data_IF_310074683180
#
_entry.id   IF_310074683180
#
_cell.length_a   1.000
_cell.length_b   1.000
_cell.length_c   1.000
_cell.angle_alpha   90.00
_cell.angle_beta   90.00
_cell.angle_gamma   90.00
#
_symmetry.space_group_name_H-M   'P 1'
#
loop_
_entity.id
_entity.type
_entity.pdbx_description
1 polymer ?
#
# COMPACT_ATOMS: atom_id res chain seq x y z
N UNK A 1 -17.92 31.99 -6.20
CA UNK A 1 -16.65 31.12 -7.10
C UNK A 1 -15.74 31.54 -6.60
N UNK A 2 -14.90 31.34 -5.17
CA UNK A 2 -13.77 32.34 -5.06
C UNK A 2 -12.48 31.31 -4.87
N UNK A 3 -12.12 31.90 -5.95
CA UNK A 3 -10.51 31.49 -6.18
C UNK A 3 -9.64 31.82 -4.95
N UNK A 4 -9.53 30.02 -3.92
CA UNK A 4 -8.11 30.21 -3.06
C UNK A 4 -7.07 30.17 -4.32
N UNK A 5 -6.12 31.04 -4.54
CA UNK A 5 -4.98 30.61 -5.07
C UNK A 5 -4.39 31.27 -4.24
N UNK A 6 -3.54 30.10 -2.96
CA UNK A 6 -2.92 30.07 -1.83
C UNK A 6 -1.07 30.49 -2.86
N UNK A 7 -0.67 31.70 -2.45
CA UNK A 7 0.59 31.74 -3.16
C UNK A 7 1.58 30.72 -2.80
N UNK A 8 1.83 30.26 -3.59
CA UNK A 8 3.24 28.56 -3.88
C UNK A 8 4.48 29.95 -3.07
N UNK A 9 4.66 29.83 -1.95
CA UNK A 9 5.96 30.25 -1.49
C UNK A 9 7.05 28.94 -1.99
N UNK A 10 7.58 29.54 -2.45
CA UNK A 10 9.01 28.51 -3.26
C UNK A 10 10.01 28.17 -2.01
N UNK A 11 9.51 27.10 -0.88
CA UNK A 11 10.50 26.52 -0.15
C UNK A 11 10.77 25.25 -1.14
N UNK A 12 11.69 25.09 -1.62
CA UNK A 12 12.58 24.43 -2.27
C UNK A 12 13.23 23.74 -1.24
N UNK A 13 12.73 23.19 -0.29
CA UNK A 13 13.14 22.85 0.68
C UNK A 13 13.05 20.88 0.83
N UNK A 14 13.73 20.16 1.47
CA UNK A 14 13.34 18.76 1.62
C UNK A 14 11.95 18.25 2.30
N UNK A 15 11.12 19.31 3.45
CA UNK A 15 9.84 19.19 3.67
C UNK A 15 8.93 19.67 2.33
N UNK A 16 9.08 19.88 1.22
CA UNK A 16 8.41 20.04 -0.24
C UNK A 16 8.30 18.84 -0.76
N UNK A 17 9.72 18.30 -0.46
CA UNK A 17 9.56 16.54 -1.15
C UNK A 17 8.88 15.54 -0.40
N UNK A 18 9.17 15.86 1.00
CA UNK A 18 7.88 14.92 1.91
C UNK A 18 6.55 15.38 1.44
N UNK A 19 6.36 16.16 1.76
CA UNK A 19 5.06 16.78 1.72
C UNK A 19 4.51 15.90 -0.18
N UNK A 20 4.85 16.56 -0.75
CA UNK A 20 4.60 15.68 -2.31
C UNK A 20 4.60 14.13 -2.60
N UNK A 21 5.84 13.64 -1.65
CA UNK A 21 5.90 11.62 -1.18
C UNK A 21 4.44 11.43 -0.65
N UNK A 22 4.29 12.10 0.39
CA UNK A 22 2.91 11.92 1.64
C UNK A 22 1.60 12.44 0.87
N UNK A 23 1.27 13.36 0.15
CA UNK A 23 0.59 13.44 -1.33
C UNK A 23 0.31 12.84 -2.36
N UNK A 24 1.09 11.91 -2.86
CA UNK A 24 0.82 10.80 -3.70
C UNK A 24 0.74 9.92 -3.31
N UNK A 25 1.12 9.08 -2.08
CA UNK A 25 0.85 8.23 -0.87
C UNK A 25 -1.08 8.10 -1.08
N UNK A 26 -1.27 9.21 -0.26
CA UNK A 26 -2.02 9.76 0.04
C UNK A 26 -3.59 9.40 -1.21
N UNK A 27 -2.73 9.32 -2.38
CA UNK A 27 -3.93 9.75 -3.54
C UNK A 27 -3.50 8.43 -4.03
N UNK A 28 -2.99 7.38 -3.82
CA UNK A 28 -3.19 5.77 -4.09
C UNK A 28 -4.08 5.48 -3.37
N UNK A 29 -4.44 5.54 -2.11
CA UNK A 29 -5.26 5.13 -1.04
C UNK A 29 -6.71 6.04 -0.79
N UNK A 30 -6.58 7.00 -0.54
CA UNK A 30 -8.24 7.45 -0.52
C UNK A 30 -8.81 7.03 -1.34
N UNK A 31 -8.65 7.05 -2.83
CA UNK A 31 -9.82 6.60 -4.00
C UNK A 31 -10.45 5.60 -3.78
N UNK A 32 -9.46 4.75 -2.78
CA UNK A 32 -9.76 3.06 -2.28
C UNK A 32 -10.53 2.54 -0.80
N UNK A 33 -10.97 3.56 0.04
CA UNK A 33 -11.22 4.05 1.30
C UNK A 33 -12.69 3.01 1.06
N UNK A 34 -13.66 3.12 0.39
CA UNK A 34 -14.68 2.42 0.35
C UNK A 34 -14.66 1.19 0.30
N UNK A 35 -13.20 0.55 0.02
CA UNK A 35 -12.81 -0.73 -0.28
C UNK A 35 -12.25 -1.25 1.38
N UNK A 36 -11.58 -0.57 1.92
CA UNK A 36 -10.85 -0.79 3.43
C UNK A 36 -12.60 -0.81 4.52
N UNK A 37 -13.11 0.31 4.33
CA UNK A 37 -14.71 0.28 4.91
C UNK A 37 -15.80 -1.37 4.56
N UNK A 38 -15.36 -1.56 3.69
CA UNK A 38 -16.14 -3.24 2.66
C UNK A 38 -15.62 -4.20 3.83
N UNK A 39 -13.97 -4.16 3.88
CA UNK A 39 -13.48 -5.22 4.29
C UNK A 39 -13.37 -5.18 5.88
N UNK A 40 -13.35 -3.73 6.53
CA UNK A 40 -13.69 -3.24 7.93
C UNK A 40 -14.57 -4.21 8.59
N UNK A 41 -16.17 -3.82 7.69
CA UNK A 41 -17.48 -4.32 8.20
C UNK A 41 -17.31 -5.99 8.26
N UNK A 42 -16.91 -6.45 6.74
CA UNK A 42 -17.14 -7.81 7.05
C UNK A 42 -16.04 -8.43 7.56
N UNK A 43 -15.13 -7.95 8.24
CA UNK A 43 -13.96 -8.39 9.24
C UNK A 43 -15.23 -8.44 10.99
N UNK A 44 -15.07 -7.12 11.30
CA UNK A 44 -15.90 -6.71 12.26
C UNK A 44 -17.48 -7.70 12.21
N UNK A 45 -18.28 -7.98 11.29
CA UNK A 45 -19.41 -8.82 10.95
C UNK A 45 -19.45 -9.90 11.44
N UNK A 46 -18.29 -11.02 10.86
CA UNK A 46 -18.06 -12.39 10.37
C UNK A 46 -17.07 -13.26 11.17
N UNK A 47 -16.06 -12.49 11.43
CA UNK A 47 -14.97 -13.19 12.21
C UNK A 47 -15.44 -14.23 13.86
N UNK A 48 -14.43 -15.05 14.02
CA UNK A 48 -15.56 -16.01 15.20
C UNK A 48 -15.73 -14.91 16.62
N UNK A 49 -14.95 -13.75 16.31
CA UNK A 49 -14.88 -12.96 17.59
C UNK A 49 -15.88 -11.37 16.72
N UNK A 50 -16.57 -11.61 15.66
CA UNK A 50 -17.38 -10.86 15.38
C UNK A 50 -19.06 -10.39 16.34
N UNK A 51 -19.53 -9.69 15.45
CA UNK A 51 -21.24 -9.66 15.98
C UNK A 51 -21.74 -10.89 15.25
N UNK A 52 -21.81 -11.21 13.85
CA UNK A 52 -22.66 -12.18 13.37
C UNK A 52 -21.98 -13.09 13.22
N UNK A 53 -20.83 -14.16 14.11
CA UNK A 53 -19.70 -14.89 13.38
C UNK A 53 -20.67 -15.77 12.11
N UNK A 54 -19.71 -15.95 11.25
CA UNK A 54 -19.87 -16.60 10.26
C UNK A 54 -18.49 -17.47 9.43
N UNK A 55 -18.45 -18.43 9.80
CA UNK A 55 -17.58 -18.79 9.02
C UNK A 55 -16.90 -18.91 7.33
N UNK A 56 -18.28 -19.51 6.88
CA UNK A 56 -18.48 -18.95 5.40
C UNK A 56 -17.62 -17.47 4.73
N UNK A 57 -18.31 -16.49 5.33
CA UNK A 57 -18.05 -15.06 4.89
C UNK A 57 -16.77 -14.58 5.63
N UNK A 58 -16.39 -15.01 6.73
CA UNK A 58 -14.98 -14.95 7.51
C UNK A 58 -13.88 -15.55 6.34
N UNK A 59 -14.53 -16.24 5.33
CA UNK A 59 -12.85 -16.70 4.46
C UNK A 59 -12.48 -15.73 3.39
N UNK A 60 -13.33 -14.46 3.18
CA UNK A 60 -13.24 -13.24 2.32
C UNK A 60 -12.37 -12.16 3.18
N UNK A 61 -12.68 -12.05 4.07
CA UNK A 61 -11.38 -11.76 5.11
C UNK A 61 -9.89 -11.64 4.63
N UNK A 62 -9.50 -12.78 4.46
CA UNK A 62 -8.15 -12.98 4.19
C UNK A 62 -7.62 -12.79 2.83
N UNK A 63 -8.39 -13.05 1.23
CA UNK A 63 -8.14 -12.75 0.16
C UNK A 63 -8.78 -11.19 0.08
N UNK A 64 -9.14 -10.62 0.45
CA UNK A 64 -9.76 -8.92 0.52
C UNK A 64 -8.31 -8.21 1.15
N UNK A 65 -7.74 -8.23 2.06
CA UNK A 65 -6.48 -7.38 2.89
C UNK A 65 -5.08 -8.11 2.48
N UNK A 66 -4.83 -9.49 1.60
CA UNK A 66 -3.79 -9.64 1.01
C UNK A 66 -3.69 -9.18 -0.73
N UNK A 67 -4.72 -9.46 -0.98
CA UNK A 67 -4.74 -9.75 -2.51
C UNK A 67 -5.67 -8.10 -3.22
N UNK A 68 -6.84 -8.40 -2.73
CA UNK A 68 -7.69 -6.88 -3.85
C UNK A 68 -7.24 -5.46 -2.83
N UNK A 69 -7.03 -5.08 -1.62
CA UNK A 69 -6.62 -4.22 -1.25
C UNK A 69 -5.25 -3.51 -1.67
N UNK A 70 -4.10 -4.31 -2.01
CA UNK A 70 -3.12 -4.06 -2.59
C UNK A 70 -2.81 -3.81 -3.96
N UNK A 71 -3.89 -5.15 -4.41
CA UNK A 71 -4.07 -4.15 -6.30
C UNK A 71 -4.50 -3.21 -6.58
N UNK A 72 -5.88 -2.78 -5.67
CA UNK A 72 -6.48 -1.21 -5.91
C UNK A 72 -5.78 0.09 -5.38
N UNK A 73 -4.43 -0.40 -4.49
CA UNK A 73 -3.57 1.11 -3.97
C UNK A 73 -2.63 0.86 -5.74
N UNK A 74 -2.16 -0.62 -5.59
CA UNK A 74 -1.10 -0.54 -7.07
C UNK A 74 -1.64 -0.15 -8.23
N UNK A 75 -2.81 0.09 -8.65
CA UNK A 75 -3.94 0.02 -9.54
C UNK A 75 -3.90 1.82 -9.73
N UNK A 76 -4.13 2.41 -8.57
CA UNK A 76 -4.72 3.82 -8.71
C UNK A 76 -3.27 4.66 -8.42
N UNK A 77 -1.55 3.94 -8.02
CA UNK A 77 -0.62 4.73 -8.52
C UNK A 77 -0.13 4.32 -9.70
N UNK A 78 -0.72 3.23 -10.43
CA UNK A 78 -0.22 3.40 -11.96
C UNK A 78 -1.47 4.41 -12.82
N UNK A 79 -2.41 4.21 -12.68
CA UNK A 79 -3.13 5.28 -12.79
C UNK A 79 -2.85 6.87 -12.98
N UNK A 80 -2.45 6.85 -11.57
CA UNK A 80 -1.98 8.40 -11.25
C UNK A 80 -0.58 8.99 -12.07
N UNK A 81 0.51 8.23 -13.08
CA UNK A 81 1.09 8.01 -13.32
C UNK A 81 0.98 8.02 -15.07
N UNK A 82 0.32 7.23 -15.28
CA UNK A 82 -0.14 6.61 -17.24
C UNK A 82 -1.72 6.84 -17.37
N UNK A 83 -2.49 7.38 -16.53
CA UNK A 83 -4.00 7.29 -16.77
C UNK A 83 -4.65 5.53 -16.54
N UNK A 84 -5.28 4.82 -18.10
CA UNK A 84 -5.69 4.35 -17.75
C UNK A 84 -4.40 2.35 -17.59
N UNK A 85 -3.91 3.26 -18.83
CA UNK A 85 -3.05 1.48 -19.06
C UNK A 85 -2.10 1.72 -18.36
N UNK A 86 -2.12 2.83 -17.17
CA UNK A 86 -1.06 2.51 -15.67
C UNK A 86 -1.61 2.00 -15.00
N UNK A 87 -2.97 2.32 -14.79
CA UNK A 87 -3.86 1.19 -14.06
C UNK A 87 -3.86 -0.12 -14.00
N UNK A 88 -4.08 -0.40 -15.58
CA UNK A 88 -4.27 -1.80 -15.20
C UNK A 88 -2.49 -2.67 -15.25
N UNK A 89 -1.70 -1.78 -15.57
CA UNK A 89 0.08 -2.56 -15.64
C UNK A 89 0.59 -2.48 -13.89
N UNK A 90 -0.49 -1.64 -12.95
CA UNK A 90 0.02 -0.91 -11.66
C UNK A 90 -0.39 -2.36 -11.23
N UNK A 91 -2.02 -2.82 -11.51
CA UNK A 91 -1.98 -4.22 -10.78
C UNK A 91 -1.74 -5.18 -11.24
N UNK A 92 -1.56 -5.50 -12.46
CA UNK A 92 -0.91 -6.79 -13.04
C UNK A 92 0.65 -6.69 -11.96
N UNK A 93 1.67 -5.56 -12.39
CA UNK A 93 2.79 -5.54 -11.39
C UNK A 93 2.71 -6.14 -9.77
N UNK A 94 1.36 -5.18 -9.29
CA UNK A 94 1.46 -5.44 -7.56
C UNK A 94 0.71 -7.22 -7.81
N UNK A 95 0.56 -8.05 -8.50
CA UNK A 95 0.39 -9.09 -8.37
C UNK A 95 1.66 -10.35 -8.12
N UNK A 96 2.34 -9.44 -8.74
CA UNK A 96 3.73 -10.50 -8.57
C UNK A 96 4.66 -10.05 -7.51
N UNK A 97 4.28 -9.17 -6.95
CA UNK A 97 4.96 -8.73 -5.37
C UNK A 97 3.85 -9.30 -4.27
N UNK A 98 3.03 -9.91 -4.64
CA UNK A 98 1.62 -9.88 -3.62
C UNK A 98 2.27 -11.16 -3.32
N UNK A 99 2.39 -12.30 -4.82
CA UNK A 99 2.55 -13.88 -5.10
C UNK A 99 4.42 -13.89 -4.26
N UNK A 100 5.15 -12.83 -4.36
CA UNK A 100 6.41 -13.15 -3.80
C UNK A 100 6.74 -12.99 -2.31
N UNK A 101 5.57 -12.82 -1.61
CA UNK A 101 5.71 -12.56 -0.04
C UNK A 101 4.66 -13.66 0.68
N UNK A 102 4.77 -13.45 2.27
CA UNK A 102 2.93 -14.28 2.49
C UNK A 102 3.17 -13.02 3.42
N UNK A 103 2.70 -12.04 4.04
CA UNK A 103 2.31 -10.87 3.82
C UNK A 103 1.63 -9.50 3.13
N UNK A 104 0.54 -8.88 3.51
CA UNK A 104 -0.15 -7.60 3.13
C UNK A 104 1.08 -6.68 2.31
N UNK A 105 1.13 -6.58 0.81
CA UNK A 105 2.00 -5.82 0.29
C UNK A 105 1.68 -4.81 -0.22
N UNK A 106 1.53 -3.87 1.11
CA UNK A 106 0.45 -2.11 0.59
C UNK A 106 1.92 -1.50 0.55
N UNK A 107 3.14 -1.60 1.11
CA UNK A 107 3.71 -0.68 0.58
C UNK A 107 4.59 -1.21 -0.65
N UNK A 108 4.60 -2.47 -1.16
CA UNK A 108 5.01 -2.90 -2.15
C UNK A 108 4.78 -2.73 -3.57
N UNK A 109 2.85 -2.53 -3.23
CA UNK A 109 1.88 -1.88 -3.98
C UNK A 109 2.19 -0.62 -4.50
N UNK A 110 2.37 0.51 -3.43
CA UNK A 110 3.21 2.11 -3.77
C UNK A 110 4.07 1.60 -4.61
N UNK A 111 4.82 1.09 -4.30
CA UNK A 111 6.08 1.22 -5.06
C UNK A 111 5.95 0.79 -6.99
N UNK A 112 5.98 -0.73 -6.60
CA UNK A 112 5.81 -1.42 -7.95
C UNK A 112 4.40 -0.31 -8.81
N UNK A 113 3.53 0.40 -8.21
CA UNK A 113 2.27 0.41 -9.35
C UNK A 113 2.54 1.79 -10.02
N UNK A 114 3.24 2.39 -9.65
CA UNK A 114 3.97 3.49 -9.96
C UNK A 114 5.01 3.93 -11.12
N UNK A 115 5.71 2.21 -10.37
CA UNK A 115 6.78 1.94 -11.00
C UNK A 115 6.48 1.71 -12.65
N UNK A 116 6.00 0.50 -12.28
CA UNK A 116 5.38 -0.14 -13.79
C UNK A 116 4.94 1.04 -14.56
N UNK A 117 4.27 1.50 -14.29
CA UNK A 117 3.16 2.70 -14.90
C UNK A 117 4.09 3.63 -15.76
N UNK A 118 5.16 3.67 -14.89
CA UNK A 118 6.43 5.07 -15.42
C UNK A 118 7.22 4.72 -16.49
N UNK A 119 7.42 2.66 -16.70
CA UNK A 119 8.00 2.04 -17.49
C UNK A 119 7.18 1.82 -18.92
N UNK A 120 6.19 1.76 -18.71
CA UNK A 120 5.33 1.38 -19.86
C UNK A 120 4.79 2.89 -20.34
N UNK A 121 5.31 4.50 -19.66
CA UNK A 121 4.62 5.35 -20.20
C UNK A 121 6.37 5.77 -21.14
N UNK A 122 7.34 5.23 -20.46
CA UNK A 122 8.54 5.73 -21.16
C UNK A 122 8.88 4.75 -22.37
N UNK A 123 7.97 3.34 -22.68
CA UNK A 123 8.14 2.30 -23.65
C UNK A 123 6.88 2.91 -24.69
N UNK A 124 5.82 3.15 -24.23
CA UNK A 124 4.81 4.20 -25.01
C UNK A 124 5.45 4.89 -25.87
N UNK A 125 6.11 6.19 -25.40
CA UNK A 125 6.33 7.25 -25.53
C UNK A 125 7.45 6.40 -27.04
N UNK A 126 7.87 5.79 -27.20
CA UNK A 126 8.79 5.43 -27.52
C UNK A 126 8.55 4.43 -28.89
N UNK A 127 7.44 3.80 -29.13
CA UNK A 127 6.93 2.82 -29.48
C UNK A 127 5.60 3.58 -30.17
N UNK A 128 4.74 4.41 -30.10
CA UNK A 128 3.64 5.65 -30.72
C UNK A 128 3.90 6.32 -32.22
N UNK A 129 5.11 6.58 -31.92
CA UNK A 129 5.49 7.41 -33.34
C UNK A 129 5.65 6.41 -34.14
N UNK A 130 6.17 5.03 -34.02
CA UNK A 130 6.60 4.01 -35.00
C UNK A 130 5.05 2.99 -35.30
N UNK A 131 4.40 3.58 -34.90
CA UNK A 131 3.31 2.59 -34.88
C UNK A 131 2.24 2.60 -36.20
N UNK A 132 2.73 1.73 -37.05
CA UNK A 132 1.62 2.09 -38.66
C UNK A 132 -0.35 2.23 -38.10
N UNK A 133 -0.44 3.05 -38.70
CA UNK A 133 -2.30 3.43 -38.82
C UNK A 133 -2.95 1.91 -39.20
N UNK A 134 -4.08 1.96 -37.68
CA UNK A 134 -4.63 0.26 -37.93
C UNK A 134 -4.36 -0.83 -37.18
N UNK A 135 -2.91 -0.93 -36.96
CA UNK A 135 -2.41 -1.23 -35.62
C UNK A 135 -2.09 -0.81 -34.56
N UNK A 136 -2.77 0.08 -34.07
CA UNK A 136 -2.39 1.27 -32.84
C UNK A 136 -3.16 -0.13 -31.55
N UNK A 137 -3.84 -0.34 -31.60
CA UNK A 137 -4.76 -1.40 -30.48
C UNK A 137 -3.78 -2.78 -30.48
N UNK A 138 -3.15 -3.32 -31.27
CA UNK A 138 -2.56 -4.88 -30.69
C UNK A 138 -1.76 -3.90 -30.37
N UNK A 139 -0.52 -3.45 -30.94
CA UNK A 139 0.90 -3.01 -30.41
C UNK A 139 0.69 -2.83 -29.16
N UNK A 140 -0.51 -1.34 -28.81
CA UNK A 140 -0.34 -1.03 -27.31
C UNK A 140 -0.83 -1.89 -26.50
N UNK A 141 -1.83 -3.23 -26.60
CA UNK A 141 -2.13 -4.38 -25.68
C UNK A 141 -1.02 -4.75 -25.45
N UNK A 142 -0.04 -5.46 -26.47
CA UNK A 142 0.85 -6.23 -26.54
C UNK A 142 2.21 -5.70 -26.03
N UNK A 143 2.20 -4.25 -25.49
CA UNK A 143 3.53 -3.69 -25.14
C UNK A 143 3.25 -3.40 -23.54
N UNK A 144 1.68 -3.30 -23.44
CA UNK A 144 1.41 -3.21 -22.32
C UNK A 144 1.22 -4.99 -21.52
N UNK A 145 1.07 -6.05 -21.77
CA UNK A 145 1.33 -7.31 -21.25
C UNK A 145 2.46 -7.55 -21.56
N UNK A 146 3.40 -7.56 -21.87
CA UNK A 146 4.83 -7.68 -22.00
C UNK A 146 5.79 -7.27 -20.84
N UNK A 147 5.59 -5.57 -20.97
CA UNK A 147 5.94 -4.74 -19.86
C UNK A 147 5.63 -5.36 -18.19
N UNK A 148 4.09 -5.53 -17.90
CA UNK A 148 3.29 -5.88 -17.28
C UNK A 148 3.91 -7.08 -17.01
N UNK A 149 4.45 -8.24 -17.39
CA UNK A 149 4.87 -9.48 -16.97
C UNK A 149 6.12 -9.18 -16.98
N UNK A 150 7.12 -8.75 -17.52
CA UNK A 150 8.55 -8.08 -16.90
C UNK A 150 8.15 -7.07 -15.75
N UNK A 151 7.45 -6.38 -15.60
CA UNK A 151 7.48 -5.65 -14.10
C UNK A 151 6.59 -6.63 -12.71
N UNK A 152 5.95 -7.54 -13.48
CA UNK A 152 5.72 -8.91 -12.52
C UNK A 152 6.72 -9.33 -11.77
N UNK A 153 7.62 -10.17 -12.60
CA UNK A 153 8.83 -10.91 -12.47
C UNK A 153 9.61 -9.77 -11.18
N UNK A 154 10.13 -8.85 -11.96
CA UNK A 154 10.67 -7.81 -11.06
C UNK A 154 10.18 -7.52 -10.00
N UNK A 155 8.90 -7.44 -9.81
CA UNK A 155 8.16 -7.18 -8.31
C UNK A 155 8.31 -8.46 -7.34
N UNK A 156 8.23 -9.80 -8.37
CA UNK A 156 8.16 -10.94 -7.21
C UNK A 156 9.79 -11.38 -6.84
N UNK A 157 10.75 -11.02 -7.71
CA UNK A 157 11.98 -11.30 -6.88
C UNK A 157 12.73 -10.27 -6.55
N UNK A 158 12.29 -8.88 -6.67
CA UNK A 158 12.86 -8.06 -6.20
C UNK A 158 11.93 -6.94 -5.47
N UNK A 159 10.96 -6.81 -5.52
CA UNK A 159 10.85 -5.38 -4.79
C UNK A 159 9.78 -6.85 -3.41
N UNK A 160 9.29 -7.52 -3.64
CA UNK A 160 8.80 -8.70 -2.70
C UNK A 160 9.76 -9.15 -1.26
N UNK A 161 10.83 -9.42 -2.18
CA UNK A 161 11.91 -9.15 -0.42
C UNK A 161 12.55 -8.35 -0.04
N UNK A 162 12.85 -7.17 -0.77
CA UNK A 162 13.18 -5.74 -0.05
C UNK A 162 11.99 -5.32 0.86
N UNK A 163 11.29 -5.58 -0.03
CA UNK A 163 9.71 -5.04 1.56
C UNK A 163 9.90 -6.09 2.40
N UNK A 164 9.54 -7.11 2.85
CA UNK A 164 9.42 -8.43 3.42
C UNK A 164 11.01 -7.90 4.47
N UNK A 165 12.38 -7.90 3.96
CA UNK A 165 12.82 -7.63 4.72
C UNK A 165 13.26 -6.25 5.74
N UNK A 166 12.45 -5.15 4.87
CA UNK A 166 12.16 -3.85 5.34
C UNK A 166 11.45 -4.28 6.55
N UNK A 167 10.11 -4.48 6.23
CA UNK A 167 9.01 -5.04 7.68
C UNK A 167 9.70 -5.49 8.56
N UNK A 168 10.25 -6.45 8.37
CA UNK A 168 11.47 -7.07 9.48
C UNK A 168 12.00 -6.30 10.52
N UNK A 169 12.98 -5.56 9.75
CA UNK A 169 13.16 -4.83 10.38
C UNK A 169 12.69 -4.12 11.62
N UNK A 170 11.94 -3.32 10.77
CA UNK A 170 10.57 -2.73 11.56
C UNK A 170 10.41 -2.77 12.37
N UNK A 171 9.69 -4.33 12.43
CA UNK A 171 9.10 -4.84 13.01
C UNK A 171 9.92 -5.23 14.04
N UNK A 172 10.98 -5.83 13.71
CA UNK A 172 12.05 -5.97 14.92
C UNK A 172 12.46 -4.78 16.18
N UNK A 173 12.74 -3.96 15.31
CA UNK A 173 13.10 -3.07 15.90
C UNK A 173 11.83 -2.08 16.85
N UNK A 174 10.71 -2.16 16.23
CA UNK A 174 9.71 -1.88 17.07
C UNK A 174 9.65 -2.66 18.23
N UNK A 175 9.72 -4.17 18.10
CA UNK A 175 9.94 -4.80 19.40
C UNK A 175 10.86 -4.64 20.12
N UNK A 176 12.07 -4.39 19.66
CA UNK A 176 12.93 -4.37 20.90
C UNK A 176 12.59 -2.84 21.72
N UNK A 177 12.24 -2.09 21.41
CA UNK A 177 11.66 -1.38 22.05
C UNK A 177 10.66 -0.83 22.83
N UNK A 178 10.19 -2.12 22.44
CA UNK A 178 8.71 -2.57 23.72
C UNK A 178 9.01 -3.00 24.53
N UNK A 179 10.40 -4.24 24.37
CA UNK A 179 10.96 -5.24 25.21
C UNK A 179 11.47 -4.32 26.27
N UNK A 180 12.10 -3.40 26.15
CA UNK A 180 13.00 -2.79 26.75
C UNK A 180 12.13 -1.21 27.17
N UNK A 181 10.70 -1.17 27.39
CA UNK A 181 9.61 -0.16 27.89
C UNK A 181 9.95 1.21 27.11
N UNK A 182 10.48 1.34 26.28
CA UNK A 182 10.75 2.46 25.36
C UNK A 182 9.86 3.33 24.08
N UNK A 183 8.24 2.72 24.46
CA UNK A 183 7.37 3.15 24.07
C UNK A 183 7.42 4.35 23.25
N UNK A 184 7.67 5.36 24.61
CA UNK A 184 7.43 6.97 23.75
C UNK A 184 8.43 7.06 22.39
N UNK A 185 9.38 5.94 22.64
CA UNK A 185 10.59 6.51 21.00
C UNK A 185 9.79 5.59 19.87
N UNK A 186 9.03 4.71 20.48
CA UNK A 186 8.47 3.74 19.17
C UNK A 186 7.38 4.89 18.54
N UNK A 187 6.58 6.19 19.14
CA UNK A 187 6.03 7.21 18.54
C UNK A 187 7.15 7.74 17.60
N UNK A 188 7.93 8.07 17.97
CA UNK A 188 8.91 9.11 16.93
C UNK A 188 9.18 8.62 15.75
N UNK A 189 9.21 6.58 15.59
CA UNK A 189 9.24 6.37 14.37
C UNK A 189 7.67 6.05 13.50
N UNK A 190 6.83 6.10 14.65
CA UNK A 190 5.15 6.15 13.86
C UNK A 190 4.68 6.85 13.71
N UNK A 191 4.88 7.58 14.70
CA UNK A 191 4.36 9.85 14.15
C UNK A 191 4.61 9.86 12.54
N UNK A 192 5.78 10.01 12.11
CA UNK A 192 5.97 10.33 11.24
C UNK A 192 5.36 9.19 10.14
N UNK A 193 4.79 8.10 9.85
CA UNK A 193 5.00 6.96 9.15
C UNK A 193 3.36 7.46 9.27
N UNK A 194 2.54 7.57 10.15
CA UNK A 194 1.06 8.18 10.09
C UNK A 194 0.62 9.26 9.01
N UNK A 195 1.87 10.18 8.88
CA UNK A 195 1.83 11.37 8.48
C UNK A 195 1.86 11.28 6.68
N UNK A 196 2.70 10.04 6.88
CA UNK A 196 2.56 9.64 5.20
C UNK A 196 1.86 8.57 4.48
N UNK A 197 0.40 8.60 5.53
CA UNK A 197 -0.53 7.76 5.25
C UNK A 197 0.43 6.14 5.01
N UNK A 198 1.46 5.79 5.58
CA UNK A 198 2.01 4.37 5.90
C UNK A 198 1.15 3.62 7.10
N UNK A 199 -0.14 4.31 7.55
CA UNK A 199 -0.57 3.86 8.82
C UNK A 199 -0.80 2.25 8.83
N UNK A 200 -1.80 2.26 7.30
CA UNK A 200 -2.77 0.81 7.00
C UNK A 200 -1.11 -0.05 6.65
N UNK A 201 -0.53 0.54 6.06
CA UNK A 201 1.10 -0.41 5.58
C UNK A 201 1.86 -0.95 7.18
N UNK A 202 1.59 -0.03 7.69
CA UNK A 202 2.53 -0.41 9.34
C UNK A 202 1.83 -1.44 9.79
N UNK A 203 0.58 -0.74 10.34
CA UNK A 203 -0.43 -1.43 10.77
C UNK A 203 -0.67 -3.00 10.19
N UNK A 204 -1.01 -3.12 9.08
CA UNK A 204 -1.79 -4.56 8.48
C UNK A 204 -0.06 -5.22 8.14
N UNK A 205 0.85 -4.37 7.75
CA UNK A 205 2.25 -4.85 7.29
C UNK A 205 3.23 -5.62 8.51
N UNK A 206 3.15 -5.16 9.27
CA UNK A 206 4.09 -4.97 10.66
C UNK A 206 3.33 -5.18 12.02
N UNK A 207 2.37 -4.53 12.35
CA UNK A 207 2.06 -4.54 14.05
C UNK A 207 0.52 -5.98 14.20
N UNK A 208 0.42 -5.77 12.98
CA UNK A 208 -0.69 -6.68 12.86
C UNK A 208 -0.14 -8.22 12.83
N UNK A 209 0.69 -8.31 12.15
CA UNK A 209 0.98 -9.73 12.53
C UNK A 209 2.21 -10.28 13.35
N UNK A 210 2.63 -9.48 13.68
CA UNK A 210 3.89 -9.50 15.33
C UNK A 210 2.70 -9.43 16.15
N UNK A 211 1.69 -8.55 16.73
CA UNK A 211 0.54 -8.26 17.42
C UNK A 211 0.19 -9.80 17.32
N UNK A 212 -0.35 -10.65 16.36
CA UNK A 212 -0.88 -12.00 16.22
C UNK A 212 0.49 -12.70 16.58
N UNK A 213 1.48 -12.89 16.30
CA UNK A 213 2.50 -14.03 16.97
C UNK A 213 2.41 -13.08 18.29
N UNK A 214 2.57 -12.07 18.93
CA UNK A 214 3.10 -11.66 20.29
C UNK A 214 1.42 -12.65 21.46
N UNK A 215 1.02 -12.23 20.69
CA UNK A 215 -0.51 -12.85 21.28
C UNK A 215 -0.50 -14.52 21.59
N UNK A 216 -0.08 -15.43 20.31
CA UNK A 216 0.33 -16.42 20.36
C UNK A 216 0.98 -17.35 21.31
N UNK A 217 2.26 -16.19 21.57
CA UNK A 217 3.06 -16.87 22.22
C UNK A 217 3.33 -16.58 23.78
N UNK A 218 2.41 -14.93 23.83
CA UNK A 218 2.89 -14.80 25.69
C UNK A 218 1.23 -14.65 26.16
N UNK A 219 0.03 -14.71 25.02
CA UNK A 219 -1.65 -14.77 25.51
C UNK A 219 -2.02 -13.13 25.41
N UNK A 220 -0.92 -12.07 24.92
CA UNK A 220 -1.16 -10.83 25.26
C UNK A 220 -0.73 -10.26 23.84
N UNK A 221 -0.95 -8.84 23.59
CA UNK A 221 0.06 -8.16 22.74
C UNK A 221 -0.41 -6.60 22.97
N UNK A 222 0.81 -6.11 23.01
CA UNK A 222 0.73 -4.84 23.38
C UNK A 222 1.29 -4.16 22.41
N UNK A 223 1.27 -4.78 21.27
CA UNK A 223 1.38 -4.19 19.45
C UNK A 223 -0.20 -3.84 19.58
N UNK A 224 -1.00 -4.67 19.68
CA UNK A 224 -2.88 -4.60 19.75
C UNK A 224 -3.52 -3.01 20.65
N UNK A 225 -2.01 -2.77 21.48
CA UNK A 225 -2.95 -1.78 22.20
C UNK A 225 -2.30 -0.63 21.53
N UNK A 226 -1.28 -0.44 20.89
CA UNK A 226 -0.70 0.48 19.88
C UNK A 226 -1.37 0.67 18.53
N UNK A 227 -1.37 -0.57 18.43
CA UNK A 227 -2.44 -0.37 16.74
C UNK A 227 -3.80 0.91 17.19
N UNK A 228 -4.82 -0.27 18.14
CA UNK A 228 -5.84 0.95 18.93
C UNK A 228 -5.65 2.27 19.25
N UNK A 229 -4.52 2.57 19.56
CA UNK A 229 -4.36 4.16 19.97
C UNK A 229 -3.70 4.79 19.09
N UNK A 230 -3.26 3.94 17.64
CA UNK A 230 -3.37 5.04 16.70
C UNK A 230 -4.19 5.21 15.85
N UNK A 231 -5.08 4.63 15.61
CA UNK A 231 -6.31 4.37 14.88
C UNK A 231 -7.56 5.69 15.49
N UNK A 232 -7.50 5.31 17.17
CA UNK A 232 -7.68 7.12 17.33
C UNK A 232 -7.52 8.01 17.43
N UNK A 233 -6.32 7.96 17.08
CA UNK A 233 -5.50 9.64 17.13
C UNK A 233 -5.90 9.90 15.88
N UNK A 234 -5.88 9.17 14.90
CA UNK A 234 -6.06 9.67 13.46
C UNK A 234 -7.25 10.19 13.52
N UNK A 235 -8.60 9.86 14.09
CA UNK A 235 -9.77 9.97 13.79
C UNK A 235 -10.46 11.48 14.47
N UNK A 236 -9.26 11.87 15.40
CA UNK A 236 -9.65 13.01 16.21
C UNK A 236 -8.47 14.61 15.74
N UNK A 237 -8.06 14.06 14.32
CA UNK A 237 -7.82 15.40 13.71
C UNK A 237 -8.05 16.22 12.74
N UNK A 238 -9.21 15.49 12.11
CA UNK A 238 -10.58 15.95 11.60
C UNK A 238 -11.48 16.86 11.91
#
# INVERSE_FOLDING_TARGET
>A
MTNYIGSADSHTGWRSQLQKIGGNLAGMVIPNIGAFIAWGLLTALFIPTGWIPNEEYAKMVGPMIVNLLPILIGLTGGRMVHAQRGAVIGAVATVGVICGTDIPMFLGAMIIGPAAAWVLKKIDAVLDPKVPVGFEMLISNFSLGITGLGMAMVGFKAIGPVVKSISTVLGNGIQSLVDNNLLPIASVIIEPAKVLFLNNAINHGVLGPLGVTQAKETGKSVLFMLETCLLYTSDAAD
#
